data_IF_772405273765
#
_entry.id   IF_772405273765
#
_cell.length_a   1.000
_cell.length_b   1.000
_cell.length_c   1.000
_cell.angle_alpha   90.00
_cell.angle_beta   90.00
_cell.angle_gamma   90.00
#
_symmetry.space_group_name_H-M   'P 1'
#
loop_
_entity.id
_entity.type
_entity.pdbx_description
1 polymer ?
#
# COMPACT_ATOMS: atom_id res chain seq x y z
N UNK A 1 -8.77 -7.09 -23.96
CA UNK A 1 -9.60 -8.30 -23.71
C UNK A 1 -11.00 -8.06 -22.76
N UNK A 2 -11.93 -8.51 -22.90
CA UNK A 2 -12.76 -8.01 -22.02
C UNK A 2 -13.08 -8.63 -20.66
N UNK A 3 -13.90 -7.56 -19.82
CA UNK A 3 -13.68 -7.99 -18.09
C UNK A 3 -14.32 -9.21 -18.20
N UNK A 4 -15.18 -10.20 -18.93
CA UNK A 4 -15.37 -11.33 -18.76
C UNK A 4 -14.30 -12.09 -18.33
N UNK A 5 -13.26 -12.44 -20.10
CA UNK A 5 -12.38 -13.35 -19.97
C UNK A 5 -11.22 -12.89 -19.16
N UNK A 6 -10.98 -11.93 -18.40
CA UNK A 6 -10.03 -11.93 -16.90
C UNK A 6 -10.78 -12.63 -15.39
N UNK A 7 -12.40 -12.57 -15.45
CA UNK A 7 -13.04 -12.68 -14.34
C UNK A 7 -12.86 -14.53 -14.48
N UNK A 8 -13.06 -15.09 -15.82
CA UNK A 8 -13.10 -16.55 -16.12
C UNK A 8 -11.58 -17.06 -15.49
N UNK A 9 -10.77 -16.51 -16.07
CA UNK A 9 -9.14 -16.83 -15.52
C UNK A 9 -8.64 -16.64 -14.15
N UNK A 10 -9.29 -15.74 -13.92
CA UNK A 10 -8.77 -15.69 -12.33
C UNK A 10 -10.13 -16.53 -11.43
N UNK A 11 -11.20 -16.69 -11.95
CA UNK A 11 -11.92 -18.23 -11.14
C UNK A 11 -11.44 -19.35 -11.51
N UNK A 12 -11.10 -19.24 -12.60
CA UNK A 12 -9.81 -20.58 -12.57
C UNK A 12 -9.01 -20.94 -11.29
N UNK A 13 -8.26 -19.75 -11.48
CA UNK A 13 -6.59 -19.29 -10.29
C UNK A 13 -7.22 -20.18 -9.17
N UNK A 14 -8.55 -19.14 -8.46
CA UNK A 14 -9.01 -19.65 -7.42
C UNK A 14 -9.05 -21.08 -6.83
N UNK A 15 -9.67 -21.59 -8.14
CA UNK A 15 -10.68 -23.10 -8.07
C UNK A 15 -9.30 -24.14 -8.30
N UNK A 16 -8.38 -23.98 -8.65
CA UNK A 16 -6.95 -24.79 -8.84
C UNK A 16 -6.25 -25.00 -7.42
N UNK A 17 -6.15 -23.69 -6.53
CA UNK A 17 -6.23 -23.48 -4.74
C UNK A 17 -6.85 -23.80 -4.14
N UNK A 18 -8.33 -24.27 -4.64
CA UNK A 18 -9.31 -24.89 -3.72
C UNK A 18 -10.00 -23.83 -3.07
N UNK A 19 -10.05 -22.60 -3.17
CA UNK A 19 -10.79 -21.56 -3.23
C UNK A 19 -12.14 -21.29 -3.68
N UNK A 20 -13.21 -21.79 -3.26
CA UNK A 20 -14.24 -21.18 -3.89
C UNK A 20 -14.74 -19.58 -3.95
N UNK A 21 -15.16 -19.03 -4.71
CA UNK A 21 -16.04 -18.26 -4.92
C UNK A 21 -16.82 -17.29 -3.53
N UNK A 22 -17.37 -18.18 -3.00
CA UNK A 22 -17.65 -17.53 -2.05
C UNK A 22 -17.22 -17.18 -0.47
N UNK A 23 -15.82 -17.82 -0.59
CA UNK A 23 -14.61 -17.63 0.50
C UNK A 23 -13.59 -16.53 0.19
N UNK A 24 -13.61 -16.24 -1.41
CA UNK A 24 -13.21 -15.43 -1.70
C UNK A 24 -13.76 -13.99 -1.66
N UNK A 25 -14.85 -13.81 -1.86
CA UNK A 25 -15.94 -12.64 -1.91
C UNK A 25 -16.22 -12.41 -0.07
N UNK A 26 -15.85 -13.48 0.66
CA UNK A 26 -16.20 -13.14 1.87
C UNK A 26 -14.66 -12.58 2.86
N UNK A 27 -13.51 -12.74 2.25
CA UNK A 27 -12.56 -12.15 2.53
C UNK A 27 -12.21 -11.03 1.97
N UNK A 28 -12.80 -10.59 0.68
CA UNK A 28 -12.69 -8.98 -0.01
C UNK A 28 -13.34 -8.81 0.84
N UNK A 29 -15.01 -9.15 2.12
CA UNK A 29 -15.59 -8.39 2.71
C UNK A 29 -14.97 -7.89 3.73
N UNK A 30 -14.51 -9.07 4.46
CA UNK A 30 -13.19 -8.75 5.78
C UNK A 30 -12.64 -7.67 5.45
N UNK A 31 -11.54 -7.70 4.59
CA UNK A 31 -10.84 -6.30 3.92
C UNK A 31 -11.51 -5.20 3.77
N UNK A 32 -12.36 -4.85 3.00
CA UNK A 32 -13.74 -3.78 3.05
C UNK A 32 -13.57 -3.23 4.53
N UNK A 33 -14.44 -4.02 5.23
CA UNK A 33 -14.45 -3.84 6.69
C UNK A 33 -13.56 -3.10 7.17
N UNK A 34 -12.27 -4.41 7.24
CA UNK A 34 -10.77 -4.12 7.95
C UNK A 34 -10.30 -2.23 7.87
N UNK A 35 -10.46 -2.01 6.13
CA UNK A 35 -10.14 -0.78 5.53
C UNK A 35 -11.20 0.22 5.67
N UNK A 36 -12.22 0.28 6.55
CA UNK A 36 -13.31 1.11 6.96
C UNK A 36 -13.96 1.36 6.06
N UNK A 37 -14.31 0.50 4.78
CA UNK A 37 -14.77 0.89 3.55
C UNK A 37 -16.10 -0.05 3.98
N UNK A 38 -17.07 -0.58 4.57
CA UNK A 38 -17.54 -0.89 4.71
C UNK A 38 -17.91 -2.61 3.99
N UNK A 39 -19.16 -3.36 4.34
CA UNK A 39 -19.04 -4.82 3.41
C UNK A 39 -19.64 -4.46 2.25
N UNK A 40 -20.24 -3.32 1.66
CA UNK A 40 -20.78 -2.69 0.39
C UNK A 40 -19.56 -2.55 -0.47
N UNK A 41 -18.68 -2.76 -0.12
CA UNK A 41 -16.92 -1.93 -0.93
C UNK A 41 -16.73 -3.50 -0.89
N UNK A 42 -16.99 -4.97 -0.76
CA UNK A 42 -16.20 -5.75 -1.26
C UNK A 42 -16.16 -6.15 -2.66
N UNK A 43 -17.01 -5.97 -3.78
CA UNK A 43 -17.19 -6.22 -5.30
C UNK A 43 -15.83 -5.20 -5.45
N UNK A 44 -15.78 -4.00 -5.00
CA UNK A 44 -14.72 -2.98 -5.38
C UNK A 44 -13.58 -4.09 -5.12
N UNK A 45 -13.58 -4.46 -3.44
CA UNK A 45 -11.95 -5.47 -3.01
C UNK A 45 -11.75 -6.15 -4.17
N UNK A 46 -12.81 -6.90 -4.55
CA UNK A 46 -12.92 -8.47 -5.57
C UNK A 46 -12.31 -7.93 -6.82
N UNK A 47 -12.75 -6.67 -7.33
CA UNK A 47 -12.59 -6.73 -8.77
C UNK A 47 -10.88 -6.02 -9.01
N UNK A 48 -10.25 -5.07 -7.88
CA UNK A 48 -8.84 -4.57 -7.20
C UNK A 48 -8.19 -5.62 -7.18
N UNK A 49 -8.56 -6.59 -6.29
CA UNK A 49 -7.84 -8.22 -6.78
C UNK A 49 -7.61 -9.07 -7.85
N UNK A 50 -8.40 -9.43 -8.08
CA UNK A 50 -8.42 -9.93 -9.76
C UNK A 50 -7.89 -9.20 -10.76
N UNK A 51 -7.88 -7.95 -10.82
CA UNK A 51 -7.24 -7.32 -11.94
C UNK A 51 -5.80 -6.96 -11.51
N UNK A 52 -5.40 -6.87 -10.13
CA UNK A 52 -3.53 -7.12 -9.35
C UNK A 52 -2.89 -8.50 -9.78
N UNK A 53 -4.36 -9.79 -9.57
CA UNK A 53 -3.56 -10.91 -9.78
C UNK A 53 -3.20 -11.34 -11.59
N UNK A 54 -4.31 -10.98 -11.99
CA UNK A 54 -4.39 -11.27 -13.60
C UNK A 54 -3.34 -10.30 -14.34
N UNK A 55 -3.18 -9.21 -13.56
CA UNK A 55 -1.63 -8.60 -14.02
C UNK A 55 -0.79 -8.80 -13.54
N UNK A 56 0.04 -9.92 -12.75
CA UNK A 56 1.16 -10.14 -12.07
C UNK A 56 1.15 -11.64 -13.28
N UNK A 57 -0.25 -12.16 -13.60
CA UNK A 57 0.42 -13.63 -14.06
C UNK A 57 0.60 -13.06 -15.90
N UNK A 58 0.16 -11.57 -16.51
CA UNK A 58 0.43 -11.41 -17.44
C UNK A 58 2.19 -10.91 -17.49
N UNK A 59 2.77 -10.53 -15.98
CA UNK A 59 4.24 -9.97 -16.02
C UNK A 59 3.64 -8.43 -16.41
N UNK A 60 2.57 -7.59 -16.23
CA UNK A 60 1.89 -6.43 -15.81
C UNK A 60 2.09 -6.28 -14.53
N UNK A 61 2.92 -6.53 -13.85
CA UNK A 61 2.77 -6.06 -11.94
C UNK A 61 2.37 -4.72 -11.70
N UNK A 62 1.18 -4.65 -10.71
CA UNK A 62 0.59 -3.69 -10.30
C UNK A 62 1.96 -2.56 -9.04
N UNK A 63 1.83 -1.49 -10.19
CA UNK A 63 3.06 -0.53 -9.18
C UNK A 63 2.07 -0.17 -7.56
N UNK A 64 3.49 0.14 -6.92
CA UNK A 64 3.36 0.06 -5.57
C UNK A 64 4.36 1.46 -4.84
N UNK A 65 4.43 1.99 -4.38
CA UNK A 65 4.96 2.81 -3.78
C UNK A 65 4.47 2.81 -2.20
N UNK A 66 5.94 2.92 -1.67
CA UNK A 66 5.99 2.51 0.09
C UNK A 66 6.07 3.57 0.25
N UNK A 67 5.80 3.99 1.31
CA UNK A 67 6.79 5.16 2.18
C UNK A 67 6.54 5.27 3.49
N UNK A 68 7.84 5.43 4.12
CA UNK A 68 8.22 5.31 5.04
C UNK A 68 8.10 6.78 6.04
N UNK A 69 6.51 7.19 6.48
CA UNK A 69 6.71 8.25 7.48
C UNK A 69 7.34 7.90 8.65
N UNK A 70 6.76 8.68 9.92
CA UNK A 70 7.89 8.60 11.35
C UNK A 70 7.50 6.86 11.94
N UNK A 71 7.71 5.62 10.82
CA UNK A 71 8.52 4.69 11.00
C UNK A 71 9.28 3.74 12.13
N UNK A 72 9.25 3.00 13.10
CA UNK A 72 10.00 1.78 13.19
C UNK A 72 10.50 0.63 12.30
N UNK A 73 10.37 0.80 11.22
CA UNK A 73 10.01 0.01 10.04
C UNK A 73 9.63 -1.39 10.27
N UNK A 74 8.71 -2.09 11.78
CA UNK A 74 8.85 -3.08 12.13
C UNK A 74 7.42 -3.57 11.61
N UNK A 75 6.78 -2.91 10.25
CA UNK A 75 5.50 -3.23 9.33
C UNK A 75 6.22 -3.85 8.31
N UNK A 76 7.45 -3.41 7.47
CA UNK A 76 8.70 -3.82 6.35
C UNK A 76 9.05 -4.86 7.47
N UNK A 77 9.59 -4.88 8.31
CA UNK A 77 10.32 -6.45 8.45
C UNK A 77 9.09 -7.45 9.10
N UNK A 78 7.83 -7.21 9.18
CA UNK A 78 7.06 -7.90 9.83
C UNK A 78 6.81 -9.08 8.04
N UNK A 79 6.38 -7.80 7.37
CA UNK A 79 6.43 -8.37 6.11
C UNK A 79 8.05 -9.17 5.49
N UNK A 80 9.07 -9.04 5.46
CA UNK A 80 9.92 -9.59 5.31
C UNK A 80 10.21 -10.77 5.92
N UNK A 81 9.17 -11.14 6.87
CA UNK A 81 9.80 -12.57 7.73
C UNK A 81 8.16 -13.40 7.17
N UNK A 82 7.16 -13.52 6.16
CA UNK A 82 6.16 -14.09 5.73
C UNK A 82 6.91 -14.81 5.33
N UNK A 83 6.18 -16.26 5.34
CA UNK A 83 6.79 -17.64 5.20
C UNK A 83 5.95 -18.12 3.69
N UNK A 84 4.59 -17.21 3.50
CA UNK A 84 3.31 -17.95 2.18
C UNK A 84 2.82 -16.36 1.96
N UNK A 85 2.40 -16.16 0.81
CA UNK A 85 3.91 -16.06 0.16
C UNK A 85 5.14 -15.44 0.76
N UNK A 86 6.45 -16.00 0.56
CA UNK A 86 7.38 -14.94 0.32
C UNK A 86 7.75 -13.66 0.52
N UNK A 87 8.94 -12.89 0.63
CA UNK A 87 8.35 -11.74 0.12
C UNK A 87 8.93 -11.47 -1.28
N UNK A 88 10.32 -12.01 -1.43
CA UNK A 88 10.76 -12.42 -2.60
C UNK A 88 9.51 -12.57 -3.53
N UNK A 89 8.87 -13.51 -3.76
CA UNK A 89 7.45 -13.67 -4.43
C UNK A 89 6.63 -12.44 -4.87
N UNK A 90 6.57 -11.93 -3.46
CA UNK A 90 5.41 -10.37 -3.40
C UNK A 90 6.19 -9.47 -4.40
N UNK A 91 7.52 -8.93 -4.18
CA UNK A 91 8.20 -8.43 -4.67
C UNK A 91 8.77 -8.36 -6.35
N UNK A 92 8.84 -9.77 -6.42
CA UNK A 92 9.96 -9.90 -7.75
C UNK A 92 8.12 -10.31 -8.70
N UNK A 93 7.36 -10.88 -8.21
CA UNK A 93 6.07 -11.80 -9.40
C UNK A 93 5.14 -11.07 -9.11
N UNK A 94 4.40 -10.11 -7.87
CA UNK A 94 3.74 -9.84 -7.50
C UNK A 94 2.57 -8.33 -7.75
N UNK A 95 4.30 -7.63 -7.09
CA UNK A 95 4.10 -6.32 -7.46
C UNK A 95 5.08 -5.56 -8.48
N UNK A 96 4.93 -4.05 -8.47
CA UNK A 96 6.07 -3.99 -9.59
C UNK A 96 6.48 -2.49 -8.33
N UNK A 97 7.24 -2.79 -7.21
CA UNK A 97 7.86 -2.01 -6.10
C UNK A 97 8.28 -0.66 -6.51
N UNK A 98 8.08 0.19 -7.37
CA UNK A 98 8.70 1.34 -7.75
C UNK A 98 9.08 2.47 -6.54
N UNK A 99 9.07 2.18 -5.68
CA UNK A 99 9.79 3.14 -4.67
C UNK A 99 9.65 2.55 -3.21
N UNK A 100 10.79 2.73 -2.25
CA UNK A 100 10.74 2.07 -0.63
C UNK A 100 11.84 2.71 -0.45
N UNK A 101 11.64 2.96 0.76
CA UNK A 101 12.96 3.16 1.31
C UNK A 101 14.17 2.18 1.98
N UNK A 102 13.00 1.22 2.34
CA UNK A 102 14.08 0.40 3.38
C UNK A 102 14.21 -1.04 2.18
N UNK A 103 13.28 -0.83 1.34
CA UNK A 103 13.21 -2.38 0.34
C UNK A 103 14.21 -1.98 -1.01
N UNK A 104 14.17 -1.02 -1.38
CA UNK A 104 14.51 -0.70 -2.79
C UNK A 104 16.21 -0.95 -2.70
N UNK A 105 16.88 -1.22 -3.25
CA UNK A 105 18.48 -1.02 -4.08
C UNK A 105 19.24 0.33 -4.48
N UNK A 106 18.17 0.99 -4.90
CA UNK A 106 18.66 2.60 -5.32
C UNK A 106 18.57 3.10 -4.07
N UNK A 107 19.04 4.15 -4.26
CA UNK A 107 18.85 5.40 -3.26
C UNK A 107 18.63 6.99 -3.78
N UNK A 108 18.44 7.71 -3.19
CA UNK A 108 18.95 9.45 -3.57
C UNK A 108 18.25 9.51 -4.72
N UNK A 109 18.87 10.46 -5.67
CA UNK A 109 17.88 11.26 -6.71
C UNK A 109 17.36 10.23 -7.86
N UNK A 110 18.03 8.70 -7.89
CA UNK A 110 17.12 7.64 -8.81
C UNK A 110 16.24 7.62 -7.83
N UNK A 111 15.40 6.94 -6.71
CA UNK A 111 14.37 6.76 -6.18
C UNK A 111 13.83 7.28 -6.17
N UNK A 112 13.39 9.12 -6.37
CA UNK A 112 12.72 9.87 -5.72
C UNK A 112 12.45 10.38 -7.47
N UNK A 113 13.28 10.08 -8.78
CA UNK A 113 12.84 10.34 -9.63
C UNK A 113 11.63 8.99 -10.26
N UNK A 114 12.35 7.55 -9.67
CA UNK A 114 11.41 6.17 -10.03
C UNK A 114 9.48 6.78 -9.39
N UNK A 115 9.71 7.51 -7.91
CA UNK A 115 8.71 7.55 -7.57
C UNK A 115 8.05 9.04 -8.04
N UNK A 116 8.33 10.04 -8.33
CA UNK A 116 7.83 11.15 -9.21
C UNK A 116 7.13 10.39 -10.43
N UNK A 117 8.01 9.70 -11.56
CA UNK A 117 7.23 9.16 -12.39
C UNK A 117 5.92 8.16 -12.47
N UNK A 118 6.23 7.47 -11.23
CA UNK A 118 4.97 6.49 -10.85
C UNK A 118 3.52 7.48 -10.50
N UNK A 119 3.76 8.58 -9.63
CA UNK A 119 3.24 9.46 -9.73
C UNK A 119 2.44 10.12 -10.84
N UNK A 120 3.20 10.70 -11.91
CA UNK A 120 2.65 11.37 -12.72
C UNK A 120 1.89 9.77 -13.96
N UNK A 121 2.22 9.02 -13.89
CA UNK A 121 1.54 7.67 -14.43
C UNK A 121 0.63 7.20 -14.18
N UNK A 122 0.17 7.33 -12.77
CA UNK A 122 -0.81 6.98 -11.76
C UNK A 122 -0.98 5.72 -12.15
N UNK A 123 -2.10 5.48 -11.43
CA UNK A 123 -2.51 3.94 -11.09
C UNK A 123 -1.57 2.94 -10.61
N UNK A 124 -1.66 3.20 -9.18
CA UNK A 124 -0.84 2.81 -8.43
C UNK A 124 -1.17 2.59 -6.91
N UNK A 125 -1.02 1.42 -6.46
CA UNK A 125 -1.07 1.89 -4.62
C UNK A 125 -0.13 2.18 -3.79
N UNK A 126 -0.39 3.57 -3.71
CA UNK A 126 0.40 3.57 -2.08
C UNK A 126 0.09 3.03 -0.53
N UNK A 127 1.36 2.67 0.05
CA UNK A 127 1.34 1.91 1.27
C UNK A 127 2.20 3.10 2.24
N UNK A 128 1.29 3.27 3.31
CA UNK A 128 2.29 4.33 4.24
C UNK A 128 2.54 3.59 5.43
N UNK A 129 4.00 3.31 5.83
CA UNK A 129 3.99 2.74 6.99
C UNK A 129 4.27 4.18 8.20
N UNK A 130 4.40 3.63 9.28
CA UNK A 130 4.44 4.90 10.38
C UNK A 130 3.64 6.25 10.19
N UNK A 131 3.33 6.91 11.26
CA UNK A 131 2.62 7.69 11.67
C UNK A 131 3.18 9.23 10.70
N UNK A 132 2.29 9.91 10.58
CA UNK A 132 1.96 11.48 9.78
C UNK A 132 2.03 12.59 11.18
N UNK A 133 3.81 13.47 10.79
CA UNK A 133 3.99 13.97 12.10
C UNK A 133 3.52 15.36 11.23
N UNK A 134 2.72 15.81 11.68
CA UNK A 134 1.68 17.45 11.98
C UNK A 134 3.07 18.30 12.73
N UNK A 135 3.52 18.31 13.09
CA UNK A 135 4.03 19.03 14.27
C UNK A 135 5.57 19.81 13.86
N UNK A 136 5.31 20.98 14.56
CA UNK A 136 6.64 22.50 13.07
C UNK A 136 6.29 22.09 12.38
N UNK A 137 4.94 22.42 11.88
CA UNK A 137 4.28 23.05 11.02
C UNK A 137 4.83 22.01 9.69
N UNK A 138 4.68 20.46 9.95
CA UNK A 138 4.90 19.66 8.95
C UNK A 138 6.79 19.23 9.33
N UNK A 139 7.27 20.21 9.73
CA UNK A 139 8.81 20.20 9.60
C UNK A 139 9.70 19.04 10.39
N UNK A 140 8.35 17.75 11.22
CA UNK A 140 8.90 16.87 12.03
C UNK A 140 9.81 15.92 11.53
N UNK A 141 9.00 15.53 10.68
CA UNK A 141 9.85 14.56 9.38
C UNK A 141 9.81 15.29 8.38
N UNK A 142 11.36 14.86 7.94
CA UNK A 142 11.90 15.56 6.27
C UNK A 142 12.44 14.14 5.75
N UNK A 143 12.05 14.22 4.15
CA UNK A 143 12.76 13.13 3.93
C UNK A 143 12.99 13.69 1.93
N UNK A 144 14.03 13.75 1.25
CA UNK A 144 14.83 14.51 -0.20
C UNK A 144 14.44 15.80 -0.25
N UNK A 145 14.82 16.72 1.24
CA UNK A 145 14.45 18.22 1.16
C UNK A 145 13.05 18.54 1.81
N UNK A 146 12.27 17.62 1.73
CA UNK A 146 10.67 17.62 1.50
C UNK A 146 10.34 17.27 3.25
N UNK A 147 8.85 17.85 2.95
CA UNK A 147 8.37 17.86 4.60
C UNK A 147 7.56 16.10 4.66
N UNK A 148 7.68 15.32 5.43
CA UNK A 148 6.81 13.68 4.98
C UNK A 148 5.45 14.01 4.78
N UNK A 149 4.86 15.40 5.26
CA UNK A 149 3.57 15.62 5.45
C UNK A 149 2.98 15.85 3.78
N UNK A 150 4.17 16.46 3.21
CA UNK A 150 3.67 17.07 1.47
C UNK A 150 4.10 15.48 0.62
N UNK A 151 5.25 14.78 0.80
CA UNK A 151 5.40 13.61 0.60
C UNK A 151 4.00 12.25 0.69
N UNK A 152 3.13 12.82 1.73
CA UNK A 152 1.88 12.07 1.48
C UNK A 152 0.92 12.53 0.88
N UNK A 153 0.85 13.91 0.60
CA UNK A 153 -0.11 14.29 -0.12
C UNK A 153 0.07 14.29 -1.43
N UNK A 154 1.46 14.27 -1.98
CA UNK A 154 1.84 14.49 -3.35
C UNK A 154 1.44 13.02 -4.03
N UNK A 155 1.88 11.75 -3.07
CA UNK A 155 1.71 10.33 -3.24
C UNK A 155 0.52 9.90 -3.69
N UNK A 156 -0.59 10.68 -2.46
CA UNK A 156 -2.10 9.97 -2.29
C UNK A 156 -2.70 10.51 -3.49
N UNK A 157 -2.37 11.96 -4.28
CA UNK A 157 -3.17 12.58 -5.00
C UNK A 157 -3.78 11.73 -5.88
N UNK A 158 -2.86 11.04 -6.74
CA UNK A 158 -2.94 10.03 -7.75
C UNK A 158 -3.15 9.02 -7.50
N UNK A 159 -3.15 8.31 -6.11
CA UNK A 159 -3.15 6.97 -5.91
C UNK A 159 -4.49 6.01 -6.40
N UNK A 160 -4.59 4.98 -6.81
CA UNK A 160 -5.62 4.40 -6.52
C UNK A 160 -6.53 3.68 -5.79
N UNK A 161 -5.51 3.33 -4.18
CA UNK A 161 -5.72 3.40 -3.15
C UNK A 161 -4.50 3.69 -2.17
N UNK A 162 -4.70 4.12 -0.86
CA UNK A 162 -4.07 4.53 0.21
C UNK A 162 -4.17 3.38 1.12
N UNK A 163 -2.83 2.87 1.69
CA UNK A 163 -3.00 1.93 2.53
C UNK A 163 -2.31 2.12 3.61
N UNK A 164 -3.14 2.50 4.71
CA UNK A 164 -2.53 2.95 5.76
C UNK A 164 -1.53 1.02 6.52
N UNK A 165 -0.51 1.53 6.83
CA UNK A 165 0.76 -0.06 7.02
C UNK A 165 0.47 0.04 8.95
N UNK A 166 0.10 -0.64 9.85
CA UNK A 166 0.61 -0.72 10.81
C UNK A 166 -0.40 0.36 11.55
N UNK A 167 -0.62 -0.09 12.97
CA UNK A 167 -0.67 0.91 14.40
C UNK A 167 -0.39 2.62 14.05
N UNK A 168 0.62 2.63 14.05
CA UNK A 168 1.12 3.89 13.55
C UNK A 168 0.58 4.70 12.18
N UNK A 169 0.57 3.95 11.07
CA UNK A 169 0.12 4.43 9.62
C UNK A 169 -1.92 4.62 10.07
N UNK A 170 -2.46 3.94 10.92
CA UNK A 170 -3.66 4.45 11.28
C UNK A 170 -4.36 4.88 12.20
N UNK A 171 -3.39 5.54 13.53
CA UNK A 171 -3.91 5.90 14.20
C UNK A 171 -3.13 6.72 14.99
N UNK A 172 -1.85 7.11 14.12
CA UNK A 172 -0.33 7.50 15.47
C UNK A 172 0.29 6.88 16.30
N UNK A 173 -0.38 5.25 16.15
CA UNK A 173 0.31 4.55 16.91
C UNK A 173 0.65 5.10 18.72
N UNK A 174 2.21 4.20 18.88
CA UNK A 174 2.86 4.51 20.07
C UNK A 174 3.21 6.01 20.04
N UNK A 175 3.48 6.47 19.32
CA UNK A 175 3.82 8.55 18.87
C UNK A 175 3.01 8.86 18.75
N UNK A 176 1.94 8.76 18.51
CA UNK A 176 0.34 9.27 19.31
C UNK A 176 0.42 9.45 20.67
N UNK A 177 0.46 8.60 21.28
CA UNK A 177 0.30 8.96 22.52
C UNK A 177 1.11 10.13 23.70
N UNK A 178 0.15 10.12 24.26
CA UNK A 178 0.59 11.79 25.61
C UNK A 178 2.13 11.52 25.72
N UNK A 179 3.00 12.89 25.65
CA UNK A 179 2.18 13.91 25.43
C UNK A 179 2.28 14.63 23.95
N UNK A 180 2.67 13.42 22.90
CA UNK A 180 2.67 13.68 21.51
C UNK A 180 3.09 15.33 20.54
N UNK A 181 4.03 15.56 21.00
CA UNK A 181 4.86 16.29 20.97
C UNK A 181 5.01 16.81 19.16
N UNK A 182 5.14 15.73 18.77
CA UNK A 182 5.51 15.69 17.22
C UNK A 182 4.15 15.84 16.57
N UNK A 183 3.14 15.94 16.94
CA UNK A 183 1.92 15.69 15.89
C UNK A 183 1.68 14.66 14.89
N UNK A 184 1.47 13.22 16.43
CA UNK A 184 1.63 12.21 15.06
C UNK A 184 0.10 11.68 14.93
N UNK A 185 -0.38 11.83 13.46
CA UNK A 185 -1.68 11.37 13.37
C UNK A 185 -1.53 9.64 12.69
N UNK A 186 -2.67 9.57 12.37
CA UNK A 186 -3.07 8.37 10.84
C UNK A 186 -3.08 8.96 9.88
N UNK A 187 -2.67 8.56 8.65
CA UNK A 187 -3.04 8.64 7.67
C UNK A 187 -4.26 9.15 7.46
N UNK A 188 -5.26 8.61 7.66
CA UNK A 188 -6.61 9.36 7.56
C UNK A 188 -7.15 10.33 8.27
N UNK A 189 -6.55 10.42 9.11
CA UNK A 189 -6.83 11.95 10.25
C UNK A 189 -6.28 13.05 9.55
N UNK A 190 -5.12 12.74 8.87
CA UNK A 190 -4.63 13.73 7.94
C UNK A 190 -5.41 14.09 6.64
N UNK A 191 -4.78 13.24 5.63
CA UNK A 191 -5.91 13.19 4.25
C UNK A 191 -7.07 13.63 4.41
#
# INVERSE_FOLDING_TARGET
MGTEAMATEFQGMLEARGVTRRSFMKLCGAIAVAAGLGELAAPRVAQALEESVIGATRGNLYPVIWIEGASCTGCTESFAQVETPDPATVVLEMISLNYSETLSAAAGHSMEEAKAQTIEAGNYILIYEGAVLEGWGGQALRVADMPGTEHLVEAAANANAVVALGSCAVNGGWMGAHPNSAGALGVQQYL
#
